data_IF_643073218442
#
_entry.id   IF_643073218442
#
_cell.length_a   1.000
_cell.length_b   1.000
_cell.length_c   1.000
_cell.angle_alpha   90.00
_cell.angle_beta   90.00
_cell.angle_gamma   90.00
#
_symmetry.space_group_name_H-M   'P 1'
#
loop_
_entity.id
_entity.type
_entity.pdbx_description
1 polymer ?
#
# COMPACT_ATOMS: atom_id res chain seq x y z
N UNK A 1 31.51 49.73 -46.73
CA UNK A 1 31.60 48.95 -45.49
C UNK A 1 29.96 48.59 -44.37
N UNK A 2 29.68 47.36 -44.74
CA UNK A 2 28.81 47.45 -43.90
C UNK A 2 28.97 46.40 -42.58
N UNK A 3 28.94 47.06 -41.16
CA UNK A 3 28.66 45.98 -39.95
C UNK A 3 27.42 45.27 -39.73
N UNK A 4 27.50 44.24 -39.92
CA UNK A 4 26.35 43.26 -39.68
C UNK A 4 26.87 42.90 -37.65
N UNK A 5 25.69 43.49 -37.46
CA UNK A 5 25.73 43.29 -35.83
C UNK A 5 24.67 42.07 -35.71
N UNK A 6 25.77 40.75 -35.35
CA UNK A 6 24.78 40.01 -35.04
C UNK A 6 24.39 40.04 -33.56
N UNK A 7 23.02 39.89 -33.32
CA UNK A 7 22.34 39.74 -32.30
C UNK A 7 22.04 38.29 -31.82
N UNK A 8 23.14 38.02 -31.12
CA UNK A 8 22.89 36.63 -30.27
C UNK A 8 21.70 36.33 -29.40
N UNK A 9 20.83 36.25 -29.13
CA UNK A 9 19.25 35.85 -28.44
C UNK A 9 19.55 34.64 -27.88
N UNK A 10 19.99 34.91 -26.68
CA UNK A 10 20.09 33.73 -25.52
C UNK A 10 18.95 33.50 -24.90
N UNK A 11 18.22 32.38 -25.56
CA UNK A 11 16.62 32.11 -25.34
C UNK A 11 17.14 31.31 -23.98
N UNK A 12 17.06 31.91 -22.71
CA UNK A 12 16.81 30.71 -21.50
C UNK A 12 15.12 30.24 -21.93
N UNK A 13 15.86 29.26 -21.73
CA UNK A 13 14.72 28.22 -21.54
C UNK A 13 14.75 27.39 -20.00
N UNK A 14 13.96 28.73 -19.78
CA UNK A 14 13.40 28.39 -18.42
C UNK A 14 12.37 27.14 -17.36
N UNK A 15 13.67 25.87 -17.56
CA UNK A 15 12.33 24.25 -17.42
C UNK A 15 11.80 24.81 -15.79
N UNK A 16 10.26 25.53 -16.27
CA UNK A 16 9.11 25.05 -15.18
C UNK A 16 9.64 23.62 -14.43
N UNK A 17 10.22 22.79 -13.67
CA UNK A 17 9.84 21.86 -12.81
C UNK A 17 8.52 22.04 -12.18
N UNK A 18 7.66 21.35 -12.41
CA UNK A 18 6.14 21.08 -12.23
C UNK A 18 6.68 20.01 -10.78
N UNK A 19 7.34 21.04 -10.18
CA UNK A 19 7.09 19.95 -8.03
C UNK A 19 5.90 19.10 -8.23
N UNK A 20 5.67 18.41 -8.51
CA UNK A 20 4.29 17.48 -8.10
C UNK A 20 4.52 17.66 -6.45
N UNK A 21 3.56 18.28 -6.04
CA UNK A 21 3.40 18.31 -4.34
C UNK A 21 2.67 16.45 -4.44
N UNK A 22 3.71 16.30 -2.90
CA UNK A 22 3.14 14.89 -2.97
C UNK A 22 1.56 14.74 -2.39
N UNK A 23 1.30 13.86 -3.01
CA UNK A 23 -0.77 13.51 -2.82
C UNK A 23 -0.68 13.28 -1.43
N UNK A 24 -1.35 13.69 -0.66
CA UNK A 24 -2.19 13.69 0.54
C UNK A 24 -3.54 12.51 0.37
N UNK A 25 -3.27 11.58 1.13
CA UNK A 25 -4.70 10.67 1.30
C UNK A 25 -5.81 11.00 2.32
N UNK A 26 -7.01 11.36 2.21
CA UNK A 26 -7.45 11.38 2.68
C UNK A 26 -8.89 10.26 3.67
N UNK A 27 -8.77 10.43 4.76
CA UNK A 27 -9.52 9.15 5.40
C UNK A 27 -10.69 9.20 4.40
N UNK A 28 -11.41 9.19 4.09
CA UNK A 28 -12.00 8.91 2.63
C UNK A 28 -11.94 7.83 1.70
N UNK A 29 -10.56 8.44 1.32
CA UNK A 29 -10.07 7.55 0.48
C UNK A 29 -9.00 6.21 0.61
N UNK A 30 -8.71 6.57 2.64
CA UNK A 30 -8.31 5.69 3.07
C UNK A 30 -8.95 4.47 3.44
N UNK A 31 -10.33 5.04 3.56
CA UNK A 31 -11.51 3.65 4.02
C UNK A 31 -11.61 2.66 3.70
N UNK A 32 -11.55 1.58 3.75
CA UNK A 32 -12.73 0.53 3.01
C UNK A 32 -11.75 -0.88 3.34
N UNK A 33 -12.14 -1.99 2.41
CA UNK A 33 -11.74 -2.81 2.55
C UNK A 33 -11.25 -3.07 0.91
N UNK A 34 -10.27 -3.61 0.84
CA UNK A 34 -9.18 -4.05 -0.45
C UNK A 34 -8.82 -5.34 -0.31
N UNK A 35 -9.08 -5.75 -1.84
CA UNK A 35 -8.81 -7.70 -2.32
C UNK A 35 -7.71 -7.81 -3.61
N UNK A 36 -7.10 -8.77 -3.11
CA UNK A 36 -6.15 -9.05 -4.40
C UNK A 36 -6.06 -10.67 -4.05
N UNK A 37 -6.68 -11.16 -5.16
CA UNK A 37 -6.85 -12.89 -5.20
C UNK A 37 -7.66 -13.18 -3.83
N UNK A 38 -7.23 -14.28 -3.24
CA UNK A 38 -8.14 -14.41 -1.60
C UNK A 38 -7.84 -13.77 -0.40
N UNK A 39 -6.50 -12.65 -0.52
CA UNK A 39 -6.49 -11.89 0.50
C UNK A 39 -7.05 -10.68 0.57
N UNK A 40 -7.35 -10.15 1.79
CA UNK A 40 -7.86 -8.87 1.86
C UNK A 40 -7.34 -8.05 3.27
N UNK A 41 -7.20 -6.59 3.18
CA UNK A 41 -7.07 -5.57 3.78
C UNK A 41 -7.86 -4.40 4.11
N UNK A 42 -7.85 -4.18 5.32
CA UNK A 42 -9.39 -3.36 5.68
C UNK A 42 -8.60 -2.29 6.74
N UNK A 43 -8.79 -1.23 5.95
CA UNK A 43 -8.11 0.10 6.49
C UNK A 43 -9.38 1.20 7.13
N UNK A 44 -8.80 1.57 8.38
CA UNK A 44 -9.79 3.21 8.90
C UNK A 44 -8.84 4.08 9.02
N UNK A 45 -8.82 5.32 8.41
CA UNK A 45 -8.05 6.41 9.10
C UNK A 45 -9.14 7.06 10.30
N UNK A 46 -7.91 6.75 11.30
CA UNK A 46 -7.92 7.45 12.68
C UNK A 46 -7.61 8.72 13.40
N UNK A 47 -6.87 9.21 12.43
CA UNK A 47 -6.96 10.83 12.25
C UNK A 47 -5.35 11.02 12.91
N UNK A 48 -5.24 11.67 12.65
CA UNK A 48 -3.30 12.42 13.60
C UNK A 48 -2.27 11.18 12.70
N UNK A 49 -2.40 11.17 11.19
CA UNK A 49 -1.56 10.53 10.55
C UNK A 49 -1.68 8.78 11.05
N UNK A 50 -2.87 8.55 11.40
CA UNK A 50 -2.90 6.80 11.92
C UNK A 50 -3.95 6.53 11.06
N UNK A 51 -4.04 4.91 10.52
CA UNK A 51 -4.83 4.13 9.99
C UNK A 51 -4.39 2.69 10.92
N UNK A 52 -5.91 2.29 11.36
CA UNK A 52 -5.89 0.86 11.63
C UNK A 52 -6.50 0.42 10.72
N UNK A 53 -5.24 -1.22 10.37
CA UNK A 53 -5.17 -1.72 9.00
C UNK A 53 -5.16 -3.40 9.85
N UNK A 54 -6.66 -3.99 9.51
CA UNK A 54 -6.03 -5.70 8.99
C UNK A 54 -5.92 -6.59 8.47
N UNK A 55 -4.65 -7.08 8.20
CA UNK A 55 -4.53 -8.37 7.39
C UNK A 55 -5.02 -9.61 7.34
N UNK A 56 -5.87 -9.81 6.27
CA UNK A 56 -6.49 -11.76 5.95
C UNK A 56 -6.07 -11.90 4.59
N UNK A 57 -4.94 -12.60 4.83
CA UNK A 57 -3.75 -12.88 3.89
C UNK A 57 -4.07 -14.45 3.47
N UNK A 58 -4.76 -14.98 2.53
CA UNK A 58 -4.58 -16.50 1.82
C UNK A 58 -3.30 -16.92 1.25
N UNK A 59 -2.88 -18.02 1.04
CA UNK A 59 -2.02 -18.38 -0.25
C UNK A 59 -3.09 -19.90 -0.22
N UNK A 60 -3.44 -19.68 -1.46
CA UNK A 60 -3.99 -20.84 -2.06
C UNK A 60 -3.14 -21.86 -3.21
N UNK A 61 -3.20 -23.01 -2.54
CA UNK A 61 -2.49 -23.88 -2.99
C UNK A 61 -3.44 -25.89 -3.23
N UNK A 62 -3.16 -26.19 -4.44
CA UNK A 62 -3.81 -27.75 -4.23
C UNK A 62 -3.29 -28.61 -3.94
N UNK A 63 -3.34 -29.77 -3.29
CA UNK A 63 -3.25 -30.80 -2.87
C UNK A 63 -3.92 -32.10 -4.14
N UNK A 64 -3.11 -32.81 -5.04
CA UNK A 64 -4.14 -34.20 -5.29
C UNK A 64 -4.74 -35.21 -4.18
N UNK A 65 -5.61 -35.76 -4.06
CA UNK A 65 -6.58 -35.94 -3.59
C UNK A 65 -7.23 -35.09 -1.84
N UNK A 66 -6.46 -33.89 -2.25
CA UNK A 66 -7.41 -33.18 -0.97
C UNK A 66 -8.30 -32.23 -1.44
N UNK A 67 -7.70 -31.40 -2.51
CA UNK A 67 -8.14 -30.14 -3.39
C UNK A 67 -7.71 -29.14 -2.94
N UNK A 68 -8.40 -28.54 -2.87
CA UNK A 68 -7.79 -26.71 -2.26
C UNK A 68 -7.83 -26.84 -1.08
N UNK A 69 -6.55 -26.26 -0.95
CA UNK A 69 -6.21 -26.16 0.51
C UNK A 69 -5.68 -24.49 0.94
N UNK A 70 -5.64 -24.06 1.88
CA UNK A 70 -4.93 -22.42 1.89
C UNK A 70 -4.17 -21.94 3.57
N UNK A 71 -2.84 -21.99 3.09
CA UNK A 71 -2.37 -21.21 4.46
C UNK A 71 -3.06 -19.98 5.03
N UNK A 72 -2.67 -19.12 5.50
CA UNK A 72 -3.49 -18.19 6.23
C UNK A 72 -2.49 -17.36 6.71
N UNK A 73 -3.05 -16.12 6.78
CA UNK A 73 -1.64 -14.75 7.41
C UNK A 73 -2.48 -13.83 8.02
N UNK A 74 -2.85 -13.45 9.30
CA UNK A 74 -3.32 -12.14 9.72
C UNK A 74 -2.46 -11.92 11.13
N UNK A 75 -2.97 -10.09 10.76
CA UNK A 75 -1.89 -8.88 11.44
C UNK A 75 -3.37 -7.95 12.22
N UNK A 76 -3.61 -7.47 13.09
CA UNK A 76 -4.04 -6.41 13.22
C UNK A 76 -3.25 -5.21 13.88
N UNK A 77 -3.39 -3.55 13.63
CA UNK A 77 -2.62 -3.12 14.04
C UNK A 77 -2.46 -1.87 13.45
N UNK A 78 -1.78 -0.56 14.05
CA UNK A 78 -1.84 0.92 13.50
C UNK A 78 -0.52 0.93 12.48
N UNK A 79 -0.88 1.53 11.29
CA UNK A 79 -0.24 1.89 10.47
C UNK A 79 0.19 3.78 10.58
N UNK A 80 1.38 4.32 10.13
CA UNK A 80 2.14 5.66 9.91
C UNK A 80 1.32 5.79 8.42
N UNK A 81 0.72 6.79 8.12
CA UNK A 81 0.42 7.44 6.69
C UNK A 81 1.44 8.36 6.74
N UNK A 82 2.15 8.79 5.63
CA UNK A 82 2.57 10.18 5.34
C UNK A 82 2.45 10.24 3.55
N UNK A 83 1.90 11.62 3.63
CA UNK A 83 1.21 11.48 2.23
C UNK A 83 0.30 10.39 1.34
N UNK A 84 1.34 9.56 0.55
CA UNK A 84 0.72 8.36 -0.17
C UNK A 84 0.56 7.23 0.37
N UNK A 85 1.83 7.21 1.26
CA UNK A 85 2.42 5.54 1.80
C UNK A 85 1.99 5.59 3.14
N UNK A 86 1.59 4.64 3.90
CA UNK A 86 1.31 3.88 5.07
C UNK A 86 2.61 2.92 5.18
N UNK A 87 3.30 2.71 6.34
CA UNK A 87 4.24 2.23 6.76
C UNK A 87 3.42 1.12 8.20
N UNK A 88 3.26 -0.30 8.26
CA UNK A 88 2.80 -1.14 9.25
C UNK A 88 3.45 -2.16 9.91
N UNK A 89 3.75 -2.43 11.23
CA UNK A 89 4.99 -3.07 11.64
C UNK A 89 3.99 -4.25 12.39
N UNK A 90 3.86 -5.66 12.08
CA UNK A 90 2.71 -6.43 12.73
C UNK A 90 3.21 -6.48 14.27
N UNK A 91 2.57 -6.26 14.93
CA UNK A 91 2.75 -6.07 16.76
C UNK A 91 3.65 -7.24 17.67
N UNK A 92 3.37 -8.38 16.93
CA UNK A 92 4.11 -9.24 17.75
C UNK A 92 5.30 -9.57 16.71
N UNK A 93 5.85 -9.06 15.65
CA UNK A 93 6.60 -9.15 14.47
C UNK A 93 7.27 -7.68 14.24
N UNK A 94 8.23 -6.82 15.04
CA UNK A 94 8.34 -5.32 14.76
C UNK A 94 9.48 -5.12 13.87
N UNK A 95 10.10 -6.44 13.19
CA UNK A 95 11.44 -6.29 12.34
C UNK A 95 10.61 -6.01 11.15
N UNK A 96 9.67 -6.79 10.63
CA UNK A 96 8.80 -6.74 9.65
C UNK A 96 7.89 -5.21 9.32
N UNK A 97 8.19 -4.61 7.63
CA UNK A 97 7.86 -3.75 7.30
C UNK A 97 6.95 -3.91 6.70
N UNK A 98 5.65 -3.76 6.69
CA UNK A 98 4.70 -3.88 5.04
C UNK A 98 4.30 -2.08 5.19
N UNK A 99 4.70 -1.95 3.47
CA UNK A 99 4.38 -0.42 2.78
C UNK A 99 3.40 -0.69 2.34
N UNK A 100 2.19 0.20 2.92
CA UNK A 100 0.92 0.52 2.05
C UNK A 100 1.05 1.87 0.55
N UNK A 101 1.25 1.79 -0.49
CA UNK A 101 1.04 2.73 -1.24
C UNK A 101 -0.43 2.62 -1.89
N UNK A 102 -0.71 3.57 -1.89
CA UNK A 102 -2.07 4.71 -2.27
C UNK A 102 -1.79 4.90 -3.79
N UNK A 103 -2.40 4.06 -4.64
CA UNK A 103 -2.07 4.52 -5.96
C UNK A 103 -3.37 5.06 -6.85
N UNK A 104 -3.54 5.30 -7.95
CA UNK A 104 -4.81 6.08 -8.62
C UNK A 104 -5.83 5.11 -8.74
N UNK A 105 -7.12 5.36 -9.05
CA UNK A 105 -7.93 4.25 -9.28
C UNK A 105 -8.71 3.50 -8.37
N UNK A 106 -8.38 4.05 -6.61
CA UNK A 106 -9.09 2.83 -5.52
C UNK A 106 -8.11 1.63 -5.69
N UNK A 107 -6.82 1.79 -5.75
CA UNK A 107 -6.04 0.70 -5.41
C UNK A 107 -4.79 0.95 -4.45
N UNK A 108 -4.27 0.09 -4.04
CA UNK A 108 -3.09 0.61 -3.08
C UNK A 108 -1.75 -1.01 -3.51
N UNK A 109 -0.71 -0.76 -3.44
CA UNK A 109 0.44 -1.44 -3.39
C UNK A 109 1.44 -1.54 -2.42
N UNK A 110 1.05 -3.06 -2.18
CA UNK A 110 1.23 -3.79 -0.47
C UNK A 110 2.96 -4.25 -0.91
N UNK A 111 3.97 -3.49 -0.08
CA UNK A 111 5.43 -4.52 -0.03
C UNK A 111 5.20 -4.96 1.35
N UNK A 112 6.16 -6.36 1.59
CA UNK A 112 6.56 -6.61 2.86
C UNK A 112 8.11 -6.80 2.83
N UNK A 113 8.91 -6.62 3.47
CA UNK A 113 10.78 -6.38 3.05
C UNK A 113 11.35 -7.69 3.82
N UNK A 114 10.29 -8.89 4.45
CA UNK A 114 11.01 -9.90 4.47
C UNK A 114 9.89 -11.03 4.72
N UNK A 115 10.31 -12.52 4.83
CA UNK A 115 9.78 -13.45 4.65
C UNK A 115 8.52 -13.88 5.74
N UNK A 116 7.76 -14.61 5.09
CA UNK A 116 6.24 -14.73 5.52
C UNK A 116 6.28 -15.35 6.90
N UNK A 117 7.29 -16.36 7.43
CA UNK A 117 7.49 -16.12 9.18
C UNK A 117 7.99 -15.09 9.90
N UNK A 118 8.79 -14.05 9.10
CA UNK A 118 9.44 -12.95 9.94
C UNK A 118 8.23 -11.60 10.11
N UNK A 119 7.10 -12.13 9.27
CA UNK A 119 6.08 -11.18 9.34
C UNK A 119 4.75 -11.87 10.25
N UNK A 120 5.35 -12.90 10.89
CA UNK A 120 4.38 -13.62 11.64
C UNK A 120 3.00 -14.47 10.79
N UNK A 121 3.37 -14.59 9.42
CA UNK A 121 2.37 -15.47 8.81
C UNK A 121 2.82 -16.63 7.80
N UNK A 122 1.43 -17.91 7.72
CA UNK A 122 1.88 -18.92 7.39
C UNK A 122 2.58 -18.88 6.06
N UNK A 123 3.02 -20.27 5.62
CA UNK A 123 4.00 -20.41 4.96
C UNK A 123 3.56 -20.18 3.59
N UNK A 124 4.23 -19.47 2.70
CA UNK A 124 4.14 -18.55 1.30
C UNK A 124 3.10 -17.73 1.42
N UNK A 125 2.80 -17.22 2.66
CA UNK A 125 1.68 -16.34 2.89
C UNK A 125 2.88 -14.83 2.69
N UNK A 126 1.98 -14.08 1.90
CA UNK A 126 3.22 -12.52 1.97
C UNK A 126 1.62 -11.57 1.73
N UNK A 127 2.23 -10.16 1.93
CA UNK A 127 1.54 -9.31 1.75
C UNK A 127 1.22 -8.42 0.50
N UNK A 128 2.38 -9.06 -0.54
CA UNK A 128 2.75 -8.33 -1.39
C UNK A 128 1.74 -8.31 -2.59
N UNK A 129 1.26 -7.03 -3.23
CA UNK A 129 0.45 -7.27 -4.71
C UNK A 129 -0.42 -5.78 -4.68
N UNK A 130 -1.01 -5.80 -5.81
CA UNK A 130 -1.64 -4.83 -5.60
C UNK A 130 -3.65 -4.99 -5.37
N UNK A 131 -3.90 -4.23 -4.49
CA UNK A 131 -5.45 -4.72 -4.19
C UNK A 131 -6.02 -3.16 -4.97
N UNK A 132 -7.16 -3.71 -4.67
CA UNK A 132 -8.19 -3.17 -5.67
C UNK A 132 -9.32 -3.00 -4.62
N UNK A 133 -9.84 -1.72 -4.42
CA UNK A 133 -11.04 -1.37 -3.03
C UNK A 133 -12.70 -2.42 -3.33
N UNK A 134 -12.42 -3.08 -3.14
CA UNK A 134 -13.97 -4.04 -3.20
C UNK A 134 -15.24 -2.94 -2.39
N UNK A 135 -14.41 -2.59 -0.88
CA UNK A 135 -15.92 -1.94 -0.36
C UNK A 135 -15.43 -0.61 -0.08
N UNK A 136 -15.63 0.97 0.06
CA UNK A 136 -15.59 1.88 0.68
C UNK A 136 -16.49 2.02 1.89
N UNK A 137 -15.69 3.12 2.53
CA UNK A 137 -16.44 3.38 4.30
C UNK A 137 -15.72 2.75 5.10
N UNK A 138 -16.08 2.87 5.90
CA UNK A 138 -15.53 1.76 7.32
C UNK A 138 -15.70 0.56 7.44
N UNK A 139 -14.75 -0.11 7.42
CA UNK A 139 -14.74 -1.56 7.40
C UNK A 139 -15.21 -1.98 8.71
N UNK A 140 -15.58 -3.41 8.72
CA UNK A 140 -15.77 -4.28 10.05
C UNK A 140 -14.52 -4.83 10.30
N UNK A 141 -13.91 -4.85 11.44
CA UNK A 141 -12.67 -5.56 11.72
C UNK A 141 -13.11 -6.99 12.13
N UNK A 142 -12.26 -8.06 11.88
CA UNK A 142 -12.62 -9.63 12.65
C UNK A 142 -11.79 -9.14 14.00
N UNK A 143 -12.25 -10.22 15.36
CA UNK A 143 -10.91 -10.43 16.43
C UNK A 143 -10.98 -11.60 15.98
N UNK A 144 -9.19 -11.13 15.69
CA UNK A 144 -8.20 -12.26 15.69
C UNK A 144 -7.80 -13.01 17.06
N UNK A 145 -8.63 -14.13 17.05
CA UNK A 145 -8.03 -15.30 18.42
C UNK A 145 -7.33 -16.23 17.58
#
# INVERSE_FOLDING_TARGET
MSKILILVGCLLLCSLALGQSPTVVTGARANGTYRHRGSEIRMLALGHNKLRVQFDLSYEYKIPRYGLMANIGKATGEAMIENDTAIFHPPDYPECTITIKFLAGNRIKVTQDRDAAECGFGHHVFADGTYAKFKAGEPKFEVIR
#
